data_IF_531988221030
#
_entry.id   IF_531988221030
#
_cell.length_a   1.000
_cell.length_b   1.000
_cell.length_c   1.000
_cell.angle_alpha   90.00
_cell.angle_beta   90.00
_cell.angle_gamma   90.00
#
_symmetry.space_group_name_H-M   'P 1'
#
loop_
_entity.id
_entity.type
_entity.pdbx_description
1 polymer ?
#
# COMPACT_ATOMS: atom_id res chain seq x y z
N UNK A 1 -13.02 4.69 29.89
CA UNK A 1 -11.33 4.18 29.37
C UNK A 1 -11.62 4.26 28.02
N UNK A 2 -12.51 3.77 27.24
CA UNK A 2 -12.71 4.33 25.84
C UNK A 2 -12.88 5.40 25.54
N UNK A 3 -13.30 6.30 26.23
CA UNK A 3 -13.82 7.78 26.01
C UNK A 3 -12.31 8.26 26.48
N UNK A 4 -10.70 7.92 26.71
CA UNK A 4 -9.57 8.09 27.00
C UNK A 4 -8.89 8.11 25.67
N UNK A 5 -9.14 7.43 24.60
CA UNK A 5 -8.07 7.14 23.48
C UNK A 5 -8.00 8.41 22.81
N UNK A 6 -8.86 9.46 23.10
CA UNK A 6 -8.90 11.11 22.34
C UNK A 6 -7.43 11.55 22.56
N UNK A 7 -6.77 10.97 23.78
CA UNK A 7 -5.65 11.85 24.08
C UNK A 7 -4.44 11.34 23.77
N UNK A 8 -4.48 10.33 22.95
CA UNK A 8 -3.67 9.34 22.04
C UNK A 8 -3.99 9.78 20.11
N UNK A 9 -5.12 9.22 19.81
CA UNK A 9 -5.43 9.12 18.67
C UNK A 9 -6.24 10.40 18.40
N UNK A 10 -5.49 11.21 17.75
CA UNK A 10 -6.11 12.72 17.34
C UNK A 10 -7.55 12.13 16.37
N UNK A 11 -7.24 10.84 15.83
CA UNK A 11 -9.16 11.00 14.48
C UNK A 11 -9.68 10.39 15.35
N UNK A 12 -10.69 10.75 15.24
CA UNK A 12 -11.80 9.92 15.51
C UNK A 12 -12.49 8.93 14.91
N UNK A 13 -12.09 8.54 13.66
CA UNK A 13 -12.33 7.95 12.50
C UNK A 13 -11.80 6.77 12.68
N UNK A 14 -10.18 7.47 13.36
CA UNK A 14 -9.01 5.76 13.82
C UNK A 14 -9.77 5.41 15.11
N UNK A 15 -10.35 6.16 16.21
CA UNK A 15 -10.90 5.65 17.59
C UNK A 15 -12.09 4.60 17.12
N UNK A 16 -12.83 4.96 15.86
CA UNK A 16 -13.84 4.04 15.67
C UNK A 16 -13.32 2.82 15.02
N UNK A 17 -12.44 2.91 14.54
CA UNK A 17 -11.69 2.08 13.43
C UNK A 17 -11.39 0.85 14.60
N UNK A 18 -10.63 1.32 15.34
CA UNK A 18 -10.31 0.45 16.13
C UNK A 18 -10.90 -0.23 17.35
N UNK A 19 -11.68 0.81 17.77
CA UNK A 19 -13.51 -0.33 18.55
C UNK A 19 -13.85 -1.18 18.02
N UNK A 20 -13.75 -0.98 16.95
CA UNK A 20 -14.61 -2.40 15.61
C UNK A 20 -13.43 -3.17 15.45
N UNK A 21 -11.87 -3.03 15.39
CA UNK A 21 -10.84 -4.17 15.32
C UNK A 21 -10.91 -5.29 16.78
N UNK A 22 -10.78 -4.26 17.68
CA UNK A 22 -10.69 -4.86 19.11
C UNK A 22 -12.00 -5.86 18.98
N UNK A 23 -12.89 -5.83 19.01
CA UNK A 23 -14.15 -6.27 18.89
C UNK A 23 -14.44 -7.31 18.20
N UNK A 24 -13.37 -6.91 16.69
CA UNK A 24 -13.57 -8.37 16.03
C UNK A 24 -12.57 -9.38 16.49
N UNK A 25 -11.29 -8.39 17.25
CA UNK A 25 -10.38 -9.77 17.26
C UNK A 25 -10.74 -10.12 19.00
N UNK A 26 -12.03 -9.75 19.89
CA UNK A 26 -12.34 -10.59 20.64
C UNK A 26 -13.20 -11.45 20.82
N UNK A 27 -13.89 -11.52 18.97
CA UNK A 27 -14.65 -12.48 18.52
C UNK A 27 -14.18 -13.26 17.53
N UNK A 28 -12.77 -13.20 16.99
CA UNK A 28 -11.91 -14.06 16.47
C UNK A 28 -11.26 -14.99 17.68
N UNK A 29 -10.92 -14.84 18.97
CA UNK A 29 -10.38 -15.56 19.93
C UNK A 29 -11.21 -16.47 20.32
N UNK A 30 -12.73 -15.79 19.92
CA UNK A 30 -13.43 -16.88 20.96
C UNK A 30 -13.80 -18.08 20.29
N UNK A 31 -13.68 -18.15 18.65
CA UNK A 31 -14.18 -19.55 17.57
C UNK A 31 -12.73 -19.98 17.38
N UNK A 32 -13.11 -20.79 15.70
CA UNK A 32 -12.30 -21.56 16.12
C UNK A 32 -11.14 -21.51 14.48
N UNK A 33 -10.03 -21.10 15.27
CA UNK A 33 -9.27 -20.84 14.52
C UNK A 33 -7.47 -20.75 14.72
N UNK A 34 -6.53 -20.43 13.38
CA UNK A 34 -5.74 -21.35 13.80
C UNK A 34 -4.47 -20.51 14.32
N UNK A 35 -4.94 -19.16 15.13
CA UNK A 35 -3.54 -18.37 15.97
C UNK A 35 -4.79 -17.44 16.99
N UNK A 36 -4.33 -16.86 18.07
CA UNK A 36 -5.13 -16.11 19.05
C UNK A 36 -4.61 -14.50 18.72
N UNK A 37 -5.16 -13.60 18.48
CA UNK A 37 -4.68 -12.31 18.61
C UNK A 37 -4.02 -12.28 19.93
N UNK A 38 -2.89 -11.58 20.66
CA UNK A 38 -2.48 -11.36 21.43
C UNK A 38 -2.54 -10.26 21.68
N UNK A 39 -2.34 -9.12 21.24
CA UNK A 39 -2.04 -7.58 21.14
C UNK A 39 -2.41 -6.87 20.20
N UNK A 40 -2.93 -5.57 20.05
CA UNK A 40 -3.88 -4.77 18.99
C UNK A 40 -2.71 -3.22 18.98
N UNK A 41 -2.35 -3.06 18.32
CA UNK A 41 -1.78 -1.46 17.76
C UNK A 41 -2.13 -0.74 17.26
N UNK A 42 -1.77 0.30 17.45
CA UNK A 42 -1.81 1.57 16.47
C UNK A 42 -0.96 2.33 16.19
N UNK A 43 -0.35 2.90 14.87
CA UNK A 43 0.56 2.85 14.19
C UNK A 43 0.43 4.21 13.08
N UNK A 44 1.21 5.08 12.37
CA UNK A 44 1.32 6.00 11.60
C UNK A 44 0.66 7.27 11.30
N UNK A 45 0.07 7.52 10.57
CA UNK A 45 -0.30 8.51 10.68
C UNK A 45 -1.85 9.51 11.50
N UNK A 46 -2.96 7.56 12.07
CA UNK A 46 -3.53 8.20 12.67
C UNK A 46 -3.88 8.73 14.14
N UNK A 47 -2.44 8.61 14.55
CA UNK A 47 -1.82 9.47 15.91
C UNK A 47 -1.59 11.13 15.99
N UNK A 48 -1.47 11.13 15.17
CA UNK A 48 -0.80 12.84 14.90
C UNK A 48 -1.52 13.50 13.86
N UNK A 49 -2.69 13.20 12.85
CA UNK A 49 -3.27 13.85 12.33
C UNK A 49 -4.92 13.65 12.14
N UNK A 50 -5.88 14.59 12.42
CA UNK A 50 -7.12 14.23 12.45
C UNK A 50 -8.03 13.38 11.44
N UNK A 51 -7.08 13.86 9.99
CA UNK A 51 -7.67 13.21 8.96
C UNK A 51 -6.64 12.27 8.23
N UNK A 52 -6.09 11.12 8.76
CA UNK A 52 -5.75 10.03 8.14
C UNK A 52 -6.03 9.47 7.04
N UNK A 53 -5.05 9.39 5.81
CA UNK A 53 -5.76 8.69 4.53
C UNK A 53 -6.32 7.25 4.76
N UNK A 54 -5.41 5.97 5.45
CA UNK A 54 -5.50 4.99 6.28
C UNK A 54 -5.54 4.92 7.21
N UNK A 55 -6.00 3.72 8.18
CA UNK A 55 -5.43 3.13 9.83
C UNK A 55 -5.18 2.41 9.76
N UNK A 56 -3.86 2.61 9.80
CA UNK A 56 -2.74 1.24 10.10
C UNK A 56 -2.92 0.88 11.66
N UNK A 57 -3.26 -0.23 11.67
CA UNK A 57 -3.18 -1.46 12.71
C UNK A 57 -2.44 -2.59 12.70
N UNK A 58 -1.87 -2.59 13.75
CA UNK A 58 -0.42 -3.62 14.22
C UNK A 58 -1.66 -4.60 14.95
N UNK A 59 -1.25 -5.70 14.32
CA UNK A 59 -1.82 -7.24 15.22
C UNK A 59 -0.63 -8.21 15.54
N UNK A 60 -0.66 -8.56 16.85
CA UNK A 60 0.10 -9.56 17.12
C UNK A 60 -0.44 -11.10 17.46
N UNK A 61 -0.03 -12.08 16.33
CA UNK A 61 -1.07 -12.99 16.91
C UNK A 61 0.23 -14.35 17.13
N UNK A 62 -0.74 -15.26 17.70
CA UNK A 62 0.09 -16.42 18.18
C UNK A 62 -0.40 -17.76 17.52
N UNK A 63 0.23 -18.64 17.17
CA UNK A 63 -0.25 -19.85 16.54
C UNK A 63 -0.86 -20.85 18.19
N UNK A 64 -1.70 -21.35 17.73
CA UNK A 64 -2.39 -22.59 18.33
C UNK A 64 -2.15 -24.08 18.08
N UNK A 65 -0.84 -24.32 18.83
CA UNK A 65 -0.16 -25.37 18.41
C UNK A 65 -1.59 -26.81 17.88
N UNK A 66 -2.51 -27.03 18.56
CA UNK A 66 -3.85 -27.78 17.98
C UNK A 66 -4.00 -28.06 16.59
N UNK A 67 -4.41 -26.19 16.23
CA UNK A 67 -4.74 -26.11 15.37
C UNK A 67 -3.97 -25.86 14.08
N UNK A 68 -2.89 -24.73 14.61
CA UNK A 68 -1.43 -24.64 13.12
C UNK A 68 -1.91 -25.27 12.39
N UNK A 69 -1.50 -26.80 12.58
CA UNK A 69 -1.15 -27.80 11.43
C UNK A 69 -2.37 -28.00 10.37
N UNK A 70 -3.15 -27.92 11.39
CA UNK A 70 -4.78 -28.50 10.70
C UNK A 70 -5.02 -27.36 10.04
N UNK A 71 -4.94 -26.23 10.13
CA UNK A 71 -5.28 -25.11 9.13
C UNK A 71 -4.30 -25.22 7.27
N UNK A 72 -2.93 -25.96 7.96
CA UNK A 72 -1.97 -26.03 6.63
C UNK A 72 -2.88 -27.08 5.83
N UNK A 73 -3.31 -28.59 6.71
CA UNK A 73 -4.16 -29.73 6.17
C UNK A 73 -5.47 -29.12 5.15
N UNK A 74 -5.90 -27.85 6.00
CA UNK A 74 -7.30 -27.20 5.15
C UNK A 74 -6.89 -26.68 3.67
N UNK A 75 -5.66 -25.33 3.49
CA UNK A 75 -5.26 -25.30 2.73
C UNK A 75 -4.93 -26.37 1.41
N UNK A 76 -4.00 -26.78 1.86
CA UNK A 76 -3.07 -27.98 0.87
C UNK A 76 -4.88 -28.59 0.34
N UNK A 77 -6.20 -29.28 1.35
CA UNK A 77 -7.26 -30.07 0.92
C UNK A 77 -7.81 -29.01 0.01
N UNK A 78 -7.70 -27.80 0.26
CA UNK A 78 -8.62 -26.41 -0.72
C UNK A 78 -8.00 -26.55 -2.10
N UNK A 79 -6.23 -26.75 -2.16
CA UNK A 79 -5.97 -27.19 -3.20
C UNK A 79 -6.06 -27.71 -3.91
N UNK A 80 -6.08 -29.15 -3.22
CA UNK A 80 -6.68 -30.55 -4.10
C UNK A 80 -8.33 -30.30 -4.46
N UNK A 81 -8.89 -29.92 -4.25
CA UNK A 81 -10.80 -29.66 -4.59
C UNK A 81 -10.36 -28.45 -5.25
N UNK A 82 -9.79 -27.87 -5.66
CA UNK A 82 -9.95 -26.73 -6.16
C UNK A 82 -11.11 -26.29 -7.63
N UNK A 83 -10.94 -28.01 -8.03
CA UNK A 83 -12.21 -28.02 -8.95
C UNK A 83 -13.40 -28.35 -8.80
N UNK A 84 -13.92 -28.14 -7.76
CA UNK A 84 -15.68 -28.57 -7.34
C UNK A 84 -15.93 -26.81 -6.61
N UNK A 85 -15.16 -25.98 -6.30
CA UNK A 85 -14.98 -24.43 -6.01
C UNK A 85 -14.75 -24.02 -7.58
N UNK A 86 -13.92 -24.61 -8.53
CA UNK A 86 -14.15 -23.24 -10.11
C UNK A 86 -15.54 -24.00 -10.58
N UNK A 87 -15.88 -25.54 -10.66
CA UNK A 87 -17.26 -26.12 -11.15
C UNK A 87 -18.51 -25.16 -10.69
N UNK A 88 -18.76 -25.02 -8.82
CA UNK A 88 -19.40 -24.02 -8.56
C UNK A 88 -19.61 -22.72 -8.79
N UNK A 89 -18.37 -22.13 -8.61
CA UNK A 89 -18.22 -20.89 -9.42
C UNK A 89 -19.02 -20.38 -10.88
N UNK A 90 -18.77 -21.38 -11.43
CA UNK A 90 -19.31 -21.62 -13.08
C UNK A 90 -20.69 -21.64 -13.14
N UNK A 91 -21.50 -22.56 -12.53
CA UNK A 91 -22.77 -23.00 -11.94
C UNK A 91 -23.46 -21.69 -11.27
N UNK A 92 -23.28 -21.16 -10.22
CA UNK A 92 -23.77 -20.51 -9.61
C UNK A 92 -23.75 -18.62 -10.82
N UNK A 93 -22.34 -19.11 -11.81
CA UNK A 93 -21.95 -17.53 -12.89
C UNK A 93 -23.47 -17.90 -13.68
N UNK A 94 -23.63 -18.67 -14.27
CA UNK A 94 -24.73 -19.02 -15.34
C UNK A 94 -26.38 -19.16 -14.28
N UNK A 95 -26.68 -19.78 -12.90
CA UNK A 95 -28.17 -19.58 -12.84
C UNK A 95 -28.30 -18.09 -12.34
N UNK A 96 -26.98 -17.25 -11.67
CA UNK A 96 -27.40 -16.09 -10.77
C UNK A 96 -26.67 -14.56 -11.02
N UNK A 97 -25.71 -14.83 -11.97
CA UNK A 97 -25.06 -14.16 -12.33
C UNK A 97 -23.49 -13.96 -11.01
N UNK A 98 -24.22 -12.98 -9.99
CA UNK A 98 -23.05 -12.55 -9.04
C UNK A 98 -23.80 -13.36 -7.61
N UNK A 99 -22.45 -14.61 -7.49
CA UNK A 99 -22.40 -15.18 -6.17
C UNK A 99 -21.40 -14.69 -4.94
N UNK A 100 -22.00 -14.82 -3.72
CA UNK A 100 -21.32 -15.04 -2.64
C UNK A 100 -20.65 -16.11 -2.23
N UNK A 101 -19.33 -16.18 -1.33
CA UNK A 101 -18.94 -17.60 -0.93
C UNK A 101 -19.75 -18.58 0.20
N UNK A 102 -20.68 -17.88 0.83
CA UNK A 102 -21.80 -18.17 1.01
C UNK A 102 -22.77 -19.47 0.30
N UNK A 103 -22.97 -18.90 -0.69
CA UNK A 103 -24.01 -19.76 -2.07
C UNK A 103 -23.18 -20.71 -2.45
N UNK A 104 -21.91 -20.40 -2.70
CA UNK A 104 -20.53 -21.75 -2.91
C UNK A 104 -20.96 -22.57 -1.89
N UNK A 105 -20.51 -22.28 -0.92
CA UNK A 105 -20.64 -23.31 0.13
C UNK A 105 -21.52 -24.58 0.81
N UNK A 106 -22.61 -23.53 0.20
CA UNK A 106 -24.14 -24.08 0.23
C UNK A 106 -24.27 -25.14 -0.85
N UNK A 107 -23.91 -24.73 -2.42
CA UNK A 107 -23.78 -25.53 -2.87
C UNK A 107 -23.07 -27.15 -3.05
N UNK A 108 -22.21 -26.79 -2.45
CA UNK A 108 -20.78 -27.87 -2.15
C UNK A 108 -20.30 -28.25 -1.38
N UNK A 109 -21.11 -28.47 -0.18
CA UNK A 109 -21.52 -28.48 1.67
C UNK A 109 -20.90 -30.29 1.39
N UNK A 110 -22.19 -31.17 0.69
CA UNK A 110 -21.81 -32.42 0.71
C UNK A 110 -20.60 -32.91 -0.29
N UNK A 111 -20.06 -32.34 -1.22
CA UNK A 111 -18.92 -32.53 -2.03
C UNK A 111 -17.58 -32.43 -1.31
N UNK A 112 -17.71 -31.27 -0.47
CA UNK A 112 -16.61 -31.26 0.46
C UNK A 112 -16.51 -31.72 1.92
N UNK A 113 -17.21 -32.60 2.20
CA UNK A 113 -17.57 -33.41 3.55
C UNK A 113 -17.49 -34.90 3.13
N UNK A 114 -17.66 -35.30 1.75
CA UNK A 114 -16.96 -36.62 0.78
C UNK A 114 -15.62 -36.10 0.71
N UNK A 115 -14.89 -35.11 0.56
CA UNK A 115 -13.66 -35.22 -0.25
C UNK A 115 -13.11 -35.05 1.72
N UNK A 116 -13.51 -35.12 2.89
CA UNK A 116 -12.50 -34.99 4.03
C UNK A 116 -12.50 -33.46 4.40
N UNK A 117 -13.09 -32.69 4.13
CA UNK A 117 -13.27 -31.19 4.98
C UNK A 117 -14.00 -31.67 6.23
N UNK A 118 -13.63 -30.78 7.15
CA UNK A 118 -14.15 -30.96 8.65
C UNK A 118 -15.08 -29.72 8.73
N UNK A 119 -15.79 -29.94 9.27
CA UNK A 119 -17.27 -29.22 9.85
C UNK A 119 -16.60 -28.05 9.96
N UNK A 120 -16.05 -27.82 11.09
CA UNK A 120 -15.11 -26.62 11.45
C UNK A 120 -14.07 -26.16 10.65
N UNK A 121 -13.74 -26.41 9.48
CA UNK A 121 -13.54 -25.85 8.38
C UNK A 121 -14.64 -25.07 7.48
N UNK A 122 -15.46 -25.63 6.74
CA UNK A 122 -16.48 -25.16 6.26
C UNK A 122 -16.96 -24.33 6.76
N UNK A 123 -17.31 -24.45 8.57
CA UNK A 123 -18.13 -23.04 8.85
C UNK A 123 -17.34 -21.71 9.50
N UNK A 124 -15.97 -22.64 9.91
CA UNK A 124 -15.45 -21.10 10.47
C UNK A 124 -13.79 -20.66 9.15
N UNK A 125 -13.99 -21.55 8.48
CA UNK A 125 -12.49 -21.10 7.58
C UNK A 125 -13.01 -20.90 5.89
N UNK A 126 -13.57 -21.56 5.50
CA UNK A 126 -14.54 -21.14 3.97
C UNK A 126 -15.15 -20.01 4.09
N UNK A 127 -15.65 -19.10 4.90
CA UNK A 127 -16.36 -18.24 4.77
C UNK A 127 -15.39 -17.52 4.42
N UNK A 128 -14.30 -17.13 5.08
CA UNK A 128 -12.90 -16.04 4.61
C UNK A 128 -12.44 -16.08 3.06
N UNK A 129 -12.38 -17.47 2.82
CA UNK A 129 -12.44 -17.51 1.21
C UNK A 129 -12.78 -16.31 0.45
N UNK A 130 -12.57 -16.05 -1.18
CA UNK A 130 -13.09 -14.86 -1.76
C UNK A 130 -13.64 -15.56 -2.80
N UNK A 131 -14.02 -15.79 -3.88
CA UNK A 131 -15.07 -16.12 -5.18
C UNK A 131 -13.95 -15.51 -5.88
N UNK A 132 -13.63 -13.86 -5.71
CA UNK A 132 -12.59 -13.33 -6.77
C UNK A 132 -11.33 -14.10 -6.61
N UNK A 133 -11.27 -14.72 -5.30
CA UNK A 133 -9.49 -15.24 -5.48
C UNK A 133 -9.85 -16.58 -5.96
N UNK A 134 -10.90 -17.77 -6.11
CA UNK A 134 -11.02 -18.85 -6.71
C UNK A 134 -11.39 -18.65 -8.04
N UNK A 135 -12.09 -17.43 -8.81
CA UNK A 135 -12.22 -17.08 -10.28
C UNK A 135 -10.54 -16.56 -10.80
N UNK A 136 -9.55 -15.52 -10.19
CA UNK A 136 -8.48 -15.57 -10.60
C UNK A 136 -7.73 -16.72 -10.59
N UNK A 137 -7.95 -17.60 -9.62
CA UNK A 137 -7.17 -18.96 -9.64
C UNK A 137 -7.85 -19.76 -10.60
N UNK A 138 -8.87 -19.54 -11.68
CA UNK A 138 -9.15 -20.25 -13.04
C UNK A 138 -8.65 -19.63 -13.83
N UNK A 139 -8.48 -18.58 -13.94
CA UNK A 139 -7.50 -17.41 -15.04
C UNK A 139 -6.17 -17.42 -15.39
N UNK A 140 -5.71 -17.65 -13.92
CA UNK A 140 -3.90 -18.13 -13.99
C UNK A 140 -3.79 -19.49 -14.12
N UNK A 141 -2.77 -19.84 -14.94
CA UNK A 141 -1.72 -21.54 -14.66
C UNK A 141 -1.19 -21.63 -13.03
N UNK A 142 -1.06 -20.45 -12.29
CA UNK A 142 -0.49 -20.74 -10.77
C UNK A 142 -2.08 -20.71 -10.19
N UNK A 143 -2.05 -21.51 -9.39
CA UNK A 143 -3.14 -22.11 -8.29
C UNK A 143 -2.34 -20.77 -7.33
N UNK A 144 -3.13 -20.78 -6.54
CA UNK A 144 -4.67 -21.75 -5.75
C UNK A 144 -5.06 -20.35 -5.12
N UNK A 145 -6.97 -20.78 -4.26
CA UNK A 145 -7.25 -19.78 -3.25
C UNK A 145 -6.09 -19.59 -2.07
N UNK A 146 -6.09 -17.84 -2.48
CA UNK A 146 -5.30 -17.26 -0.76
C UNK A 146 -5.59 -16.97 -0.15
N UNK A 147 -5.62 -18.07 0.91
CA UNK A 147 -6.02 -18.29 2.27
C UNK A 147 -5.03 -18.50 3.39
N UNK A 148 -3.99 -17.55 3.54
CA UNK A 148 -3.26 -17.79 4.88
C UNK A 148 -3.45 -17.09 5.48
N UNK A 149 -2.66 -17.41 7.33
CA UNK A 149 -3.49 -16.61 8.49
C UNK A 149 -2.94 -15.13 8.30
N UNK A 150 -2.26 -14.62 7.31
CA UNK A 150 -2.57 -12.83 7.38
C UNK A 150 -3.81 -12.22 6.90
N UNK A 151 -4.28 -13.62 5.83
CA UNK A 151 -5.33 -12.76 4.84
C UNK A 151 -6.66 -13.30 5.45
N UNK A 152 -6.53 -14.29 6.76
CA UNK A 152 -7.50 -14.46 7.44
C UNK A 152 -7.68 -13.21 8.32
N UNK A 153 -6.78 -12.90 8.95
CA UNK A 153 -7.09 -11.93 9.74
C UNK A 153 -7.66 -10.63 9.44
N UNK A 154 -6.51 -10.13 8.15
CA UNK A 154 -7.01 -9.03 7.42
C UNK A 154 -8.44 -8.88 7.18
N UNK A 155 -8.97 -9.83 6.71
CA UNK A 155 -10.29 -10.24 6.40
C UNK A 155 -11.32 -10.07 7.34
N UNK A 156 -10.83 -10.88 8.45
CA UNK A 156 -12.02 -11.10 9.76
C UNK A 156 -11.51 -9.67 10.56
N UNK A 157 -11.09 -9.00 10.42
CA UNK A 157 -10.51 -7.88 11.49
C UNK A 157 -11.45 -6.75 10.57
N UNK A 158 -11.67 -6.94 9.21
CA UNK A 158 -12.10 -5.42 8.41
C UNK A 158 -13.50 -6.13 8.26
N UNK A 159 -14.29 -7.56 8.31
CA UNK A 159 -15.43 -7.62 7.92
C UNK A 159 -16.83 -6.54 8.39
N UNK A 160 -17.31 -6.32 7.97
CA UNK A 160 -18.65 -4.76 7.78
C UNK A 160 -18.06 -3.72 8.23
N UNK A 161 -16.30 -3.09 8.01
CA UNK A 161 -16.34 -2.03 8.00
C UNK A 161 -16.75 -0.99 7.25
N UNK A 162 -17.01 -0.43 7.40
CA UNK A 162 -17.75 0.87 6.43
C UNK A 162 -17.30 2.20 6.30
N UNK A 163 -16.20 2.45 7.29
CA UNK A 163 -14.97 3.33 7.23
C UNK A 163 -13.96 3.91 6.33
N UNK A 164 -13.25 4.52 6.74
CA UNK A 164 -11.64 4.77 6.09
C UNK A 164 -10.52 3.56 5.83
N UNK A 165 -10.29 3.56 5.11
CA UNK A 165 -9.27 2.26 4.57
C UNK A 165 -8.32 2.05 6.28
N UNK A 166 -8.92 0.75 6.87
CA UNK A 166 -7.98 -0.12 7.36
C UNK A 166 -6.78 -0.91 6.99
N UNK A 167 -5.75 -0.75 7.48
CA UNK A 167 -4.45 -1.33 6.88
C UNK A 167 -4.27 -2.19 8.27
N UNK A 168 -4.15 -3.88 7.85
CA UNK A 168 -3.63 -4.80 9.22
C UNK A 168 -2.24 -5.08 8.68
N UNK A 169 -1.92 -4.60 9.70
CA UNK A 169 -0.01 -5.18 9.79
C UNK A 169 0.61 -6.65 10.76
N UNK A 170 0.03 -7.68 10.33
CA UNK A 170 0.21 -8.66 11.18
C UNK A 170 1.93 -9.07 11.29
N UNK A 171 1.38 -9.72 12.84
CA UNK A 171 2.83 -10.52 12.94
C UNK A 171 2.70 -12.07 13.69
N UNK A 172 2.67 -12.70 13.10
CA UNK A 172 2.45 -13.97 13.41
C UNK A 172 3.70 -14.84 14.07
N UNK A 173 3.40 -15.46 15.20
CA UNK A 173 4.59 -16.55 16.00
C UNK A 173 3.96 -18.04 15.86
N UNK A 174 4.38 -18.44 15.29
CA UNK A 174 4.13 -20.37 15.13
C UNK A 174 4.58 -20.47 16.36
N UNK A 175 4.67 -22.09 16.42
CA UNK A 175 4.50 -23.04 17.41
C UNK A 175 6.16 -22.95 17.23
N UNK A 176 6.79 -22.72 16.67
CA UNK A 176 8.32 -23.39 16.94
C UNK A 176 9.03 -21.76 17.33
N UNK A 177 8.41 -20.19 17.67
CA UNK A 177 8.84 -18.76 17.53
C UNK A 177 9.12 -18.17 16.55
N UNK A 178 9.16 -18.87 15.28
CA UNK A 178 9.31 -18.17 13.95
C UNK A 178 8.07 -17.07 13.46
N UNK A 179 8.78 -15.85 13.32
CA UNK A 179 7.64 -14.94 13.13
C UNK A 179 7.61 -14.80 11.60
N UNK A 180 6.16 -14.58 11.28
CA UNK A 180 5.29 -14.70 9.85
C UNK A 180 4.58 -13.17 9.85
N UNK A 181 4.58 -13.36 8.10
CA UNK A 181 4.04 -11.91 8.30
C UNK A 181 5.08 -10.13 8.30
N UNK A 182 4.61 -9.05 8.81
CA UNK A 182 5.31 -7.69 8.88
C UNK A 182 6.30 -8.33 10.31
N UNK A 183 7.84 -8.76 10.14
CA UNK A 183 8.87 -8.57 11.11
C UNK A 183 8.56 -6.46 11.75
N UNK A 184 8.07 -6.53 13.31
CA UNK A 184 7.42 -5.11 13.19
C UNK A 184 8.63 -4.51 14.10
N UNK A 185 9.80 -4.21 12.45
CA UNK A 185 10.47 -2.86 13.05
C UNK A 185 9.70 -1.58 12.67
N UNK A 186 8.41 -1.78 12.58
CA UNK A 186 7.78 -0.27 12.71
C UNK A 186 7.32 0.28 13.81
N UNK A 187 7.41 1.38 14.95
CA UNK A 187 7.15 1.26 16.00
C UNK A 187 5.34 1.42 15.68
N UNK A 188 4.74 1.00 16.75
CA UNK A 188 3.01 0.99 17.18
C UNK A 188 3.15 1.47 18.61
N UNK A 189 1.86 1.61 18.98
CA UNK A 189 1.71 1.96 20.11
C UNK A 189 0.52 1.12 20.71
N UNK A 190 0.72 0.15 21.38
CA UNK A 190 -0.42 -1.21 21.89
C UNK A 190 -1.63 -0.14 23.07
N UNK A 191 -2.71 -0.98 22.44
CA UNK A 191 -4.00 -0.42 22.88
C UNK A 191 -4.61 -1.35 23.23
N UNK A 192 -4.73 -2.37 23.00
CA UNK A 192 -5.63 -3.55 23.60
C UNK A 192 -4.77 -4.80 23.57
N UNK A 193 -4.60 -5.75 24.66
CA UNK A 193 -3.94 -6.77 24.42
C UNK A 193 -4.99 -8.03 25.58
N UNK A 194 -4.80 -9.53 24.78
CA UNK A 194 -6.03 -10.17 25.19
C UNK A 194 -6.40 -10.52 26.99
N UNK A 195 -5.07 -10.33 27.71
CA UNK A 195 -4.95 -10.57 29.06
C UNK A 195 -5.42 -9.33 29.72
N UNK A 196 -5.21 -8.03 29.06
CA UNK A 196 -5.58 -6.81 29.63
C UNK A 196 -6.77 -6.01 29.55
N UNK A 197 -7.18 -6.68 28.33
CA UNK A 197 -8.00 -5.82 27.57
C UNK A 197 -7.96 -4.71 26.70
N UNK A 198 -8.47 -3.29 27.24
CA UNK A 198 -7.70 -1.91 26.66
C UNK A 198 -6.98 -0.85 27.77
N UNK A 199 -5.84 -0.79 27.04
CA UNK A 199 -4.87 -0.12 27.62
C UNK A 199 -4.92 1.72 27.10
N UNK A 200 -4.58 2.25 27.90
CA UNK A 200 -3.93 3.46 27.36
C UNK A 200 -2.20 3.59 27.55
N UNK A 201 -1.78 4.04 26.45
CA UNK A 201 -0.02 3.97 26.15
C UNK A 201 -0.38 5.09 27.49
N UNK A 202 1.32 5.34 28.41
CA UNK A 202 1.48 6.11 28.85
C UNK A 202 2.24 7.52 28.54
N UNK A 203 2.87 8.48 28.91
CA UNK A 203 3.35 9.48 28.53
C UNK A 203 4.85 8.99 27.85
N UNK A 204 5.53 8.43 28.12
CA UNK A 204 6.65 7.57 28.31
C UNK A 204 6.75 6.74 27.00
N UNK A 205 5.41 5.96 26.82
CA UNK A 205 5.31 4.80 25.87
C UNK A 205 5.21 5.76 24.70
N UNK A 206 4.12 6.47 24.58
CA UNK A 206 3.89 7.60 23.25
C UNK A 206 5.54 8.57 23.02
N UNK A 207 6.30 8.64 24.12
CA UNK A 207 7.54 9.57 23.73
C UNK A 207 8.13 8.67 23.01
N UNK A 208 8.39 7.68 23.82
CA UNK A 208 9.50 6.10 22.80
C UNK A 208 8.89 5.65 21.79
N UNK A 209 7.81 5.87 21.73
CA UNK A 209 7.05 5.61 19.98
C UNK A 209 7.31 6.55 18.86
N UNK A 210 7.05 7.59 19.67
CA UNK A 210 7.96 9.05 18.28
C UNK A 210 9.46 8.71 17.88
N UNK A 211 9.87 9.09 19.34
CA UNK A 211 11.51 8.84 18.89
C UNK A 211 12.06 7.48 18.20
N UNK A 212 11.54 6.22 18.39
CA UNK A 212 11.86 5.22 17.54
C UNK A 212 11.17 5.85 16.04
N UNK A 213 10.12 6.06 16.17
CA UNK A 213 9.59 6.56 14.29
C UNK A 213 10.78 7.36 13.95
N UNK A 214 10.73 8.35 14.52
CA UNK A 214 11.95 9.63 13.99
C UNK A 214 13.44 8.96 13.99
N UNK A 215 13.99 7.44 14.55
CA UNK A 215 15.38 7.07 14.78
C UNK A 215 15.29 6.24 13.10
N UNK A 216 13.67 5.96 12.67
CA UNK A 216 13.79 5.09 11.79
C UNK A 216 13.69 5.73 10.46
N UNK A 217 12.78 6.61 10.24
CA UNK A 217 12.95 7.88 9.09
C UNK A 217 14.41 8.36 9.10
N UNK A 218 15.30 8.56 10.02
CA UNK A 218 16.73 9.32 10.06
C UNK A 218 17.44 8.28 9.26
N UNK A 219 17.34 7.29 9.98
CA UNK A 219 18.11 5.93 8.84
C UNK A 219 17.64 6.02 7.43
N UNK A 220 16.66 5.69 6.76
CA UNK A 220 16.10 5.48 5.70
C UNK A 220 16.52 7.12 4.75
N UNK A 221 16.81 8.24 5.29
CA UNK A 221 17.02 9.00 4.70
C UNK A 221 18.89 9.26 4.21
N UNK A 222 19.08 8.78 5.37
CA UNK A 222 20.79 8.68 5.60
C UNK A 222 21.08 7.56 4.03
N UNK A 223 20.49 5.94 4.04
CA UNK A 223 20.33 5.11 3.30
C UNK A 223 20.60 6.13 1.67
N UNK A 224 18.99 6.44 1.45
CA UNK A 224 18.45 7.13 0.32
C UNK A 224 19.85 8.30 0.32
N UNK A 225 20.06 8.92 0.76
CA UNK A 225 21.51 10.18 0.23
C UNK A 225 22.41 9.27 0.08
N UNK A 226 22.66 8.04 0.98
CA UNK A 226 23.76 7.52 0.15
C UNK A 226 23.08 6.39 -0.76
N UNK A 227 22.32 6.29 -1.79
CA UNK A 227 22.32 5.95 -2.78
C UNK A 227 22.13 4.09 -2.45
N UNK A 228 21.84 4.16 -1.50
CA UNK A 228 21.95 2.58 -0.56
C UNK A 228 20.56 2.12 -1.40
N UNK A 229 21.15 0.85 -1.51
CA UNK A 229 19.61 -0.31 -2.36
C UNK A 229 18.66 -1.37 -1.37
N UNK A 230 19.70 -1.07 0.32
CA UNK A 230 18.98 -1.41 1.48
C UNK A 230 17.61 -0.50 1.96
N UNK A 231 17.18 0.22 0.68
CA UNK A 231 15.70 0.83 1.52
C UNK A 231 14.36 0.20 0.69
N UNK A 232 13.29 0.53 1.40
CA UNK A 232 11.74 0.46 0.81
C UNK A 232 11.76 0.47 -0.73
N UNK A 233 11.07 -0.28 -1.22
CA UNK A 233 10.94 -0.40 -2.84
C UNK A 233 10.80 0.81 -3.31
N UNK A 234 9.68 1.69 -2.82
CA UNK A 234 8.94 3.06 -3.05
C UNK A 234 10.45 3.98 -3.40
N UNK A 235 11.01 3.79 -3.08
CA UNK A 235 12.32 4.52 -3.12
C UNK A 235 13.66 4.39 -4.19
N UNK A 236 13.15 2.95 -4.78
CA UNK A 236 14.17 2.40 -5.87
C UNK A 236 14.35 3.41 -7.55
N UNK A 237 13.11 3.34 -7.36
CA UNK A 237 12.78 4.60 -8.62
C UNK A 237 13.19 5.52 -8.63
N UNK A 238 13.66 6.54 -7.57
CA UNK A 238 14.31 7.46 -7.06
C UNK A 238 15.65 7.77 -7.34
N UNK A 239 15.84 6.80 -6.81
CA UNK A 239 17.44 5.86 -6.49
C UNK A 239 18.29 5.73 -7.91
N UNK A 240 17.59 4.64 -8.71
CA UNK A 240 18.21 4.85 -10.06
C UNK A 240 17.59 5.67 -11.06
N UNK A 241 16.85 7.15 -10.75
CA UNK A 241 16.96 7.84 -11.52
C UNK A 241 18.08 8.79 -11.16
N UNK A 242 18.62 9.01 -10.12
CA UNK A 242 19.67 9.86 -9.44
C UNK A 242 21.39 8.94 -9.96
N UNK A 243 21.19 7.58 -10.02
CA UNK A 243 22.30 6.86 -10.58
C UNK A 243 22.07 6.45 -12.20
N UNK A 244 20.76 6.78 -13.16
CA UNK A 244 21.21 6.80 -14.40
C UNK A 244 22.50 7.86 -14.71
N UNK A 245 23.34 7.41 -15.72
CA UNK A 245 24.32 8.26 -16.45
C UNK A 245 23.68 8.86 -17.45
N UNK A 246 23.22 8.06 -18.05
CA UNK A 246 22.76 7.95 -19.60
C UNK A 246 21.54 7.50 -20.13
N UNK A 247 20.78 8.29 -20.61
CA UNK A 247 19.45 7.87 -21.33
C UNK A 247 18.49 9.07 -21.76
N UNK A 248 17.08 8.41 -22.45
CA UNK A 248 16.13 8.83 -23.35
C UNK A 248 15.78 9.86 -22.19
N UNK A 249 15.22 11.04 -22.09
CA UNK A 249 14.76 11.97 -21.03
C UNK A 249 16.00 12.57 -19.86
N UNK A 250 17.09 12.85 -20.61
CA UNK A 250 17.85 13.42 -19.63
C UNK A 250 17.86 14.49 -19.56
N UNK A 251 17.38 15.29 -19.81
CA UNK A 251 17.55 16.96 -19.58
C UNK A 251 16.05 17.03 -18.01
N UNK A 252 14.62 16.49 -18.30
CA UNK A 252 13.69 15.71 -17.46
C UNK A 252 14.34 15.50 -16.20
N UNK A 253 15.07 14.57 -16.54
CA UNK A 253 15.89 13.49 -15.61
C UNK A 253 16.77 14.63 -14.50
N UNK A 254 17.49 14.97 -14.54
CA UNK A 254 18.26 16.10 -14.54
C UNK A 254 17.41 17.29 -13.37
N UNK A 255 16.63 17.60 -13.88
CA UNK A 255 15.48 18.87 -13.45
C UNK A 255 14.75 18.00 -12.18
N UNK A 256 14.45 16.79 -11.92
CA UNK A 256 13.87 16.09 -11.13
C UNK A 256 14.67 15.25 -10.25
N UNK A 257 16.41 15.00 -10.54
CA UNK A 257 17.03 14.73 -9.46
C UNK A 257 17.59 16.08 -8.48
N UNK A 258 17.44 17.42 -8.97
CA UNK A 258 17.91 18.29 -8.32
C UNK A 258 16.40 18.63 -7.46
N UNK A 259 15.07 18.40 -7.90
CA UNK A 259 13.92 18.10 -6.62
C UNK A 259 14.15 17.54 -5.82
N UNK A 260 14.41 16.07 -6.21
CA UNK A 260 14.54 15.36 -5.18
C UNK A 260 15.45 15.35 -4.27
N UNK A 261 16.71 16.09 -4.76
CA UNK A 261 17.90 16.06 -3.61
C UNK A 261 17.51 17.27 -3.09
N UNK A 262 16.89 18.46 -3.17
CA UNK A 262 16.50 19.91 -2.67
C UNK A 262 15.21 19.56 -1.69
N UNK A 263 14.63 18.35 -1.72
CA UNK A 263 13.41 18.46 -1.15
C UNK A 263 14.03 17.47 0.06
N UNK A 264 14.58 16.54 0.15
CA UNK A 264 15.52 15.44 1.14
C UNK A 264 16.08 16.85 2.36
N UNK A 265 17.26 17.56 1.56
CA UNK A 265 17.78 18.73 2.36
C UNK A 265 16.98 19.53 3.29
N UNK A 266 16.17 19.95 2.48
CA UNK A 266 14.91 21.05 3.12
C UNK A 266 13.96 20.14 4.44
N UNK A 267 14.11 19.15 3.86
CA UNK A 267 12.78 18.19 5.18
C UNK A 267 14.00 18.37 5.92
N UNK A 268 15.86 17.74 6.39
CA UNK A 268 16.35 17.40 7.33
C UNK A 268 16.23 18.71 7.82
N UNK A 269 16.64 19.79 7.00
CA UNK A 269 16.85 20.64 8.36
C UNK A 269 15.75 21.77 8.48
N UNK A 270 14.38 21.76 7.80
CA UNK A 270 13.49 22.07 8.87
C UNK A 270 12.93 20.86 10.20
N UNK A 271 13.59 19.53 10.14
CA UNK A 271 13.13 18.54 10.57
C UNK A 271 13.73 18.41 11.90
N UNK A 272 15.05 18.97 12.01
CA UNK A 272 15.90 19.62 13.47
C UNK A 272 15.22 20.69 14.21
N UNK A 273 14.45 21.31 13.24
CA UNK A 273 14.23 22.58 14.15
C UNK A 273 12.90 22.26 14.79
N UNK A 274 12.14 21.14 14.81
CA UNK A 274 10.79 21.10 15.66
C UNK A 274 11.04 19.90 16.32
N UNK A 275 9.82 20.01 16.97
CA UNK A 275 9.38 19.05 18.41
C UNK A 275 9.45 17.31 17.57
N UNK A 276 9.59 16.44 18.26
CA UNK A 276 9.28 15.37 17.75
C UNK A 276 8.27 15.02 16.82
N UNK A 277 7.13 15.00 16.92
CA UNK A 277 6.19 14.59 16.18
C UNK A 277 5.55 15.45 14.41
N UNK A 278 6.02 16.83 14.64
CA UNK A 278 6.65 17.41 13.72
C UNK A 278 7.41 17.21 12.77
N UNK A 279 8.55 16.61 13.48
CA UNK A 279 10.07 16.31 12.71
C UNK A 279 9.36 14.82 11.74
N UNK A 280 8.80 13.69 12.83
CA UNK A 280 8.75 12.90 11.69
C UNK A 280 7.12 13.00 10.39
N UNK A 281 6.56 14.20 10.84
CA UNK A 281 5.55 14.47 10.07
C UNK A 281 6.54 15.18 8.70
N UNK A 282 7.47 16.01 8.69
CA UNK A 282 8.09 16.19 7.89
C UNK A 282 8.87 15.65 7.12
N UNK A 283 9.51 14.68 7.62
CA UNK A 283 10.66 13.47 7.00
C UNK A 283 9.71 12.68 6.22
N UNK A 284 8.75 12.23 7.00
CA UNK A 284 7.58 11.35 5.71
C UNK A 284 7.01 11.78 4.73
N UNK A 285 7.19 13.37 4.49
CA UNK A 285 6.50 13.92 3.69
C UNK A 285 7.72 14.04 2.24
N UNK A 286 8.93 14.43 3.51
CA UNK A 286 10.27 14.61 2.79
C UNK A 286 10.28 13.63 1.30
N UNK A 287 9.93 12.01 1.99
CA UNK A 287 10.51 11.20 1.40
C UNK A 287 9.40 10.35 0.38
N UNK A 288 8.24 11.21 0.76
CA UNK A 288 6.97 10.62 0.00
C UNK A 288 7.49 11.77 -1.32
N UNK A 289 8.02 12.39 -1.19
CA UNK A 289 8.31 13.78 -2.27
C UNK A 289 9.15 13.05 -3.04
N UNK A 290 10.31 12.92 -2.53
CA UNK A 290 11.51 12.30 -3.31
C UNK A 290 10.62 10.95 -4.06
N UNK A 291 9.76 9.85 -3.11
CA UNK A 291 9.31 8.80 -4.05
C UNK A 291 8.63 9.42 -5.07
N UNK A 292 7.89 10.14 -5.16
CA UNK A 292 7.26 10.91 -6.38
C UNK A 292 8.45 11.25 -7.58
N UNK A 293 9.11 11.98 -7.41
CA UNK A 293 10.50 12.37 -8.62
C UNK A 293 10.40 11.40 -9.55
N UNK A 294 11.18 9.91 -8.52
CA UNK A 294 11.42 8.80 -9.53
C UNK A 294 10.28 8.52 -10.37
N UNK A 295 8.93 8.22 -9.85
CA UNK A 295 7.90 8.03 -10.30
C UNK A 295 7.69 8.81 -11.41
N UNK A 296 7.40 10.24 -11.27
CA UNK A 296 7.26 10.96 -12.55
C UNK A 296 8.02 10.94 -13.41
N UNK A 297 9.19 10.66 -13.18
CA UNK A 297 10.14 10.80 -14.55
C UNK A 297 9.88 8.98 -15.00
N UNK A 298 9.66 7.84 -14.35
CA UNK A 298 9.29 7.18 -15.17
C UNK A 298 8.03 6.85 -15.76
N UNK A 299 7.08 7.14 -15.36
CA UNK A 299 5.86 7.81 -15.93
C UNK A 299 5.83 8.59 -16.91
N UNK A 300 6.48 9.62 -17.24
CA UNK A 300 6.96 10.40 -18.17
C UNK A 300 7.66 9.84 -19.33
N UNK A 301 8.43 9.50 -19.22
CA UNK A 301 9.88 8.45 -19.75
C UNK A 301 9.23 7.33 -20.78
N UNK A 302 8.07 6.54 -19.90
CA UNK A 302 7.10 5.46 -20.74
C UNK A 302 5.61 5.82 -20.76
N UNK A 303 6.05 7.12 -21.01
CA UNK A 303 4.49 7.26 -21.41
C UNK A 303 4.34 7.70 -23.27
N UNK A 304 3.31 7.37 -23.57
CA UNK A 304 2.96 7.29 -25.08
C UNK A 304 3.47 8.52 -25.74
N UNK A 305 4.32 8.61 -26.69
CA UNK A 305 4.76 9.91 -27.15
C UNK A 305 3.68 10.72 -27.12
N UNK A 306 2.51 10.94 -27.95
CA UNK A 306 1.31 11.60 -28.45
C UNK A 306 0.89 11.58 -27.28
N UNK A 307 0.44 11.06 -26.21
CA UNK A 307 0.26 11.69 -24.84
C UNK A 307 0.87 12.75 -24.36
N UNK A 308 2.16 12.52 -24.63
CA UNK A 308 2.98 14.10 -23.82
C UNK A 308 3.00 14.93 -25.25
N UNK A 309 2.92 14.97 -26.13
CA UNK A 309 3.14 16.02 -27.26
C UNK A 309 1.42 16.88 -27.04
N UNK A 310 0.49 15.99 -26.50
CA UNK A 310 -0.90 16.54 -26.84
C UNK A 310 -1.01 16.93 -25.75
N UNK A 311 -0.39 16.36 -24.48
CA UNK A 311 -0.47 17.38 -23.02
C UNK A 311 0.31 18.75 -23.51
N UNK A 312 1.81 18.83 -23.96
CA UNK A 312 2.24 19.92 -23.94
C UNK A 312 1.73 21.00 -25.40
N UNK A 313 0.97 20.28 -26.17
CA UNK A 313 -0.11 21.58 -26.83
C UNK A 313 -1.16 22.02 -25.86
N UNK A 314 -2.00 21.76 -25.07
CA UNK A 314 -2.79 21.86 -24.41
C UNK A 314 -2.24 23.94 -24.22
N UNK A 315 -3.92 24.28 -24.20
CA UNK A 315 -3.86 25.93 -23.42
C UNK A 315 -3.49 25.92 -22.23
N UNK A 316 -3.49 24.69 -21.32
CA UNK A 316 -2.69 24.78 -19.95
C UNK A 316 -1.74 23.18 -20.06
N UNK A 317 -0.46 23.19 -20.56
CA UNK A 317 0.14 22.59 -20.48
C UNK A 317 0.42 21.28 -18.96
N UNK A 318 0.73 21.85 -18.29
CA UNK A 318 0.74 21.76 -16.77
C UNK A 318 -0.02 21.04 -15.76
N UNK A 319 -1.57 21.49 -16.47
CA UNK A 319 -2.55 20.69 -15.79
C UNK A 319 -3.10 19.29 -16.88
N UNK A 320 -2.93 19.08 -18.12
CA UNK A 320 -3.09 18.59 -18.52
C UNK A 320 -1.96 17.66 -18.35
N UNK A 321 -0.74 17.65 -17.95
CA UNK A 321 0.00 16.52 -17.35
C UNK A 321 -0.16 15.80 -16.42
N UNK A 322 -0.53 16.90 -15.61
CA UNK A 322 -1.30 16.42 -14.11
C UNK A 322 -1.88 15.24 -14.21
N UNK A 323 -3.21 15.52 -15.38
CA UNK A 323 -4.26 14.77 -15.53
C UNK A 323 -4.01 13.56 -16.29
N UNK A 324 -2.75 13.05 -17.32
CA UNK A 324 -2.01 12.27 -17.72
C UNK A 324 -1.54 11.30 -16.59
N UNK A 325 -0.68 12.04 -15.77
CA UNK A 325 0.12 11.34 -14.96
C UNK A 325 -0.65 10.91 -13.69
N UNK A 326 -1.34 11.94 -13.46
CA UNK A 326 -2.33 11.22 -11.49
C UNK A 326 -2.96 9.86 -12.16
N UNK A 327 -3.76 9.39 -13.22
CA UNK A 327 -4.28 8.46 -13.69
C UNK A 327 -3.47 7.01 -13.18
N UNK A 328 -2.01 7.41 -13.54
CA UNK A 328 -1.01 6.21 -13.07
C UNK A 328 -0.29 6.20 -11.53
N UNK A 329 -0.16 7.18 -10.94
CA UNK A 329 0.27 8.07 -9.69
C UNK A 329 -0.28 7.36 -8.48
N UNK A 330 -2.20 7.80 -9.15
CA UNK A 330 -2.90 7.29 -7.97
C UNK A 330 -3.13 5.81 -7.35
N UNK A 331 -2.31 4.75 -8.26
CA UNK A 331 -2.33 3.44 -8.38
C UNK A 331 -1.17 3.59 -6.83
N UNK A 332 -0.73 4.22 -6.98
CA UNK A 332 1.02 4.45 -6.43
C UNK A 332 0.71 4.94 -4.94
N UNK A 333 -0.20 5.53 -4.58
CA UNK A 333 -0.87 6.23 -3.12
C UNK A 333 -1.08 7.70 -3.54
N UNK A 334 -0.19 8.20 -4.49
CA UNK A 334 0.24 9.79 -4.48
C UNK A 334 -1.26 10.93 -5.06
N UNK A 335 -1.80 12.05 -3.85
CA UNK A 335 -2.32 12.52 -4.30
C UNK A 335 -2.94 13.68 -5.65
N UNK A 336 -3.60 14.16 -6.38
CA UNK A 336 -3.01 14.90 -7.13
C UNK A 336 -2.87 16.15 -6.86
N UNK A 337 -2.51 16.82 -5.55
CA UNK A 337 -2.32 17.85 -5.14
C UNK A 337 -0.41 17.63 -5.42
N UNK A 338 -0.18 16.60 -4.94
CA UNK A 338 1.14 16.04 -4.45
C UNK A 338 1.59 16.27 -6.37
N UNK A 339 0.87 15.70 -6.95
CA UNK A 339 1.46 15.37 -8.56
C UNK A 339 1.50 16.87 -9.15
N UNK A 340 0.49 17.89 -8.78
CA UNK A 340 0.69 18.91 -9.24
C UNK A 340 1.65 19.91 -8.29
N UNK A 341 1.95 19.74 -7.43
CA UNK A 341 3.03 20.72 -6.72
C UNK A 341 4.20 20.28 -7.52
N UNK A 342 4.36 18.97 -7.21
CA UNK A 342 5.54 18.85 -8.46
C UNK A 342 5.93 19.05 -9.87
N UNK A 343 4.73 18.75 -10.78
CA UNK A 343 4.54 19.51 -11.72
C UNK A 343 5.27 21.30 -11.93
N UNK A 344 4.64 21.83 -10.82
CA UNK A 344 4.80 23.29 -11.13
C UNK A 344 5.80 24.13 -10.75
N UNK A 345 6.57 23.04 -9.90
CA UNK A 345 7.86 22.98 -9.78
C UNK A 345 8.80 22.50 -10.92
N UNK A 346 8.48 21.69 -12.04
CA UNK A 346 9.13 21.06 -13.07
C UNK A 346 9.12 22.18 -14.11
N UNK A 347 10.29 22.72 -14.87
CA UNK A 347 10.05 23.44 -15.84
C UNK A 347 9.68 22.63 -17.70
N UNK A 348 8.64 22.59 -18.21
CA UNK A 348 8.17 21.99 -19.27
C UNK A 348 9.53 21.82 -20.45
N UNK A 349 10.33 22.75 -20.28
CA UNK A 349 10.97 22.91 -21.23
C UNK A 349 11.99 22.02 -20.99
N UNK A 350 12.51 21.23 -20.23
CA UNK A 350 13.28 19.81 -19.96
C UNK A 350 12.48 18.88 -20.96
N UNK A 351 11.31 18.48 -20.71
CA UNK A 351 10.38 17.44 -21.73
C UNK A 351 10.66 17.71 -22.82
N UNK A 352 10.02 19.43 -23.46
CA UNK A 352 10.34 19.47 -24.94
C UNK A 352 11.88 19.72 -25.41
N UNK A 353 12.69 19.37 -24.58
CA UNK A 353 14.08 19.38 -24.89
C UNK A 353 14.24 18.11 -25.51
N UNK A 354 13.57 16.96 -24.64
CA UNK A 354 14.38 15.67 -24.36
C UNK A 354 13.31 15.32 -25.89
N UNK A 355 12.04 15.58 -25.79
CA UNK A 355 11.51 14.99 -27.48
C UNK A 355 11.89 15.75 -28.16
N UNK A 356 12.64 16.46 -28.71
CA UNK A 356 13.28 17.41 -29.59
C UNK A 356 14.16 16.25 -29.72
N UNK A 357 15.08 15.66 -29.07
CA UNK A 357 16.34 15.05 -29.30
C UNK A 357 15.73 13.83 -29.66
N UNK A 358 14.91 12.91 -29.09
CA UNK A 358 14.06 11.84 -29.39
C UNK A 358 13.07 11.82 -30.66
N UNK A 359 12.98 12.76 -31.31
CA UNK A 359 12.64 13.04 -32.83
C UNK A 359 13.62 13.02 -33.50
N UNK A 360 14.45 12.99 -33.31
CA UNK A 360 15.79 12.86 -34.51
C UNK A 360 16.33 11.61 -34.37
N UNK A 361 15.36 10.66 -33.81
CA UNK A 361 15.05 9.21 -34.12
C UNK A 361 13.79 8.82 -35.32
N UNK A 362 13.10 10.01 -35.79
CA UNK A 362 12.34 9.48 -36.50
C UNK A 362 12.56 10.14 -38.05
N UNK A 363 11.79 9.91 -38.91
CA UNK A 363 11.56 10.57 -39.97
C UNK A 363 11.53 11.62 -40.35
N UNK A 364 12.12 12.59 -41.36
CA UNK A 364 11.84 14.38 -41.39
C UNK A 364 10.65 15.05 -41.59
N UNK A 365 9.50 13.91 -41.59
CA UNK A 365 8.04 14.45 -41.83
C UNK A 365 7.12 13.63 -41.44
N UNK A 366 7.50 13.33 -40.28
CA UNK A 366 7.02 13.08 -38.61
C UNK A 366 5.87 14.00 -38.36
N UNK A 367 4.96 13.77 -38.39
CA UNK A 367 3.71 14.32 -37.14
C UNK A 367 4.20 14.70 -36.34
N UNK A 368 5.06 14.12 -35.64
CA UNK A 368 5.96 14.58 -34.30
C UNK A 368 6.89 15.52 -34.47
N UNK A 369 7.46 15.83 -35.38
CA UNK A 369 8.47 17.12 -35.43
C UNK A 369 7.63 18.48 -35.74
N UNK A 370 6.60 17.73 -36.89
CA UNK A 370 5.51 19.38 -36.82
C UNK A 370 4.89 20.22 -35.53
N UNK A 371 4.54 18.81 -34.58
CA UNK A 371 4.01 19.03 -33.87
C UNK A 371 4.88 19.80 -32.27
N UNK A 372 6.15 19.15 -32.31
CA UNK A 372 7.20 19.74 -31.75
C UNK A 372 7.79 21.15 -31.78
N UNK A 373 7.66 21.66 -33.20
CA UNK A 373 7.97 22.81 -34.18
C UNK A 373 6.95 23.96 -33.44
N UNK A 374 5.88 23.69 -33.41
CA UNK A 374 4.54 24.15 -32.94
C UNK A 374 4.37 24.72 -31.07
N UNK A 375 5.03 23.29 -30.97
CA UNK A 375 4.67 23.76 -29.15
C UNK A 375 5.77 24.55 -29.07
N UNK A 376 7.25 24.51 -29.56
CA UNK A 376 8.18 25.25 -28.95
C UNK A 376 7.74 27.08 -30.13
N UNK A 377 7.09 26.72 -30.58
CA UNK A 377 6.80 28.48 -31.06
C UNK A 377 5.44 28.76 -30.01
N UNK A 378 4.76 28.15 -29.79
CA UNK A 378 3.37 28.41 -28.79
C UNK A 378 3.99 29.29 -27.03
N UNK A 379 5.16 28.23 -26.66
CA UNK A 379 5.36 28.58 -25.57
C UNK A 379 7.30 29.08 -25.31
N UNK A 380 7.70 29.91 -26.41
CA UNK A 380 9.07 30.69 -26.97
C UNK A 380 9.62 29.86 -26.16
N UNK A 381 9.96 28.04 -26.76
CA UNK A 381 10.88 27.24 -26.18
C UNK A 381 12.31 26.96 -27.26
N UNK A 382 12.26 27.85 -28.40
CA UNK A 382 13.37 27.72 -29.51
C UNK A 382 14.68 27.65 -29.02
#
# INVERSE_FOLDING_TARGET
MEENLNQIIRSNVAIKAIKHVVQRAEQFNNEYFPVKIEEIGIGGSSIRIDKPKDIDVFVKARAINSIWKEFFDFRTKTMESFHIFANAVLELTEEKGKSNIFDLIELIRDDLAEKGFKEDWIENWLPWVRVSDIRRGMESIIHMVLLDVEKLLERYLKKDWRGKRIEIHSTIIDPEGHIYGWDIKVPFLTIWTINGGWRLPDEDEIFEFFKKERLALLEIFEKVIALSKEVPDIYNQTIRMLEDSDGKFANTRKALSVLAVNVLKESLDFAVKKDIPESITILRQGLKRFALYGNLYYSIRYLELYKLLNALLDSNPKKKLVDVLHGKLKRDGYWRTDVQAAIENLELKNIYLDLKELAKEFPANSMYLRKLDLIGRIHGWH
#
